data_IF_054691683759
#
_entry.id   IF_054691683759
#
_cell.length_a   1.000
_cell.length_b   1.000
_cell.length_c   1.000
_cell.angle_alpha   90.00
_cell.angle_beta   90.00
_cell.angle_gamma   90.00
#
_symmetry.space_group_name_H-M   'P 1'
#
loop_
_entity.id
_entity.type
_entity.pdbx_description
1 polymer ?
#
# COMPACT_ATOMS: atom_id res chain seq x y z
N UNK A 1 -7.29 16.90 16.13
CA UNK A 1 -6.79 15.85 15.10
C UNK A 1 -6.87 16.08 14.16
N UNK A 2 -7.00 17.15 13.48
CA UNK A 2 -7.24 17.94 12.03
C UNK A 2 -6.67 17.13 10.82
N UNK A 3 -7.57 16.08 10.21
CA UNK A 3 -7.54 16.02 8.73
C UNK A 3 -6.40 16.12 7.85
N UNK A 4 -5.37 15.56 7.57
CA UNK A 4 -4.65 15.53 6.75
C UNK A 4 -5.74 14.96 5.67
N UNK A 5 -6.49 15.69 4.83
CA UNK A 5 -6.88 15.57 3.60
C UNK A 5 -5.98 16.27 2.61
N UNK A 6 -5.42 15.47 1.82
CA UNK A 6 -4.41 16.03 0.85
C UNK A 6 -5.56 16.36 -0.66
N UNK A 7 -5.53 17.59 -1.29
CA UNK A 7 -6.80 17.93 -1.74
C UNK A 7 -7.16 17.46 -2.79
N UNK A 8 -5.88 16.79 -3.29
CA UNK A 8 -6.22 15.29 -4.32
C UNK A 8 -7.33 14.31 -4.76
N UNK A 9 -7.20 13.87 -2.95
CA UNK A 9 -7.94 12.85 -2.76
C UNK A 9 -9.35 12.76 -1.82
N UNK A 10 -10.74 13.20 -3.08
CA UNK A 10 -11.86 13.62 -2.23
C UNK A 10 -12.44 12.45 -2.29
N UNK A 11 -11.71 11.01 -1.71
CA UNK A 11 -12.53 9.49 -1.33
C UNK A 11 -11.15 8.78 -0.65
N UNK A 12 -10.40 9.22 0.32
CA UNK A 12 -9.50 8.65 0.83
C UNK A 12 -9.62 8.60 2.90
N UNK A 13 -9.95 7.39 3.09
CA UNK A 13 -10.53 7.07 4.08
C UNK A 13 -9.16 6.02 5.25
N UNK A 14 -8.49 7.60 6.32
CA UNK A 14 -7.54 7.03 6.86
C UNK A 14 -7.82 5.71 8.38
N UNK A 15 -7.67 4.66 8.06
CA UNK A 15 -7.70 3.91 9.42
C UNK A 15 -6.05 3.57 10.00
N UNK A 16 -6.05 4.48 10.80
CA UNK A 16 -5.19 4.08 11.55
C UNK A 16 -5.21 3.35 12.82
N UNK A 17 -4.76 2.41 13.00
CA UNK A 17 -4.48 1.34 13.67
C UNK A 17 -2.91 1.36 14.50
N UNK A 18 -3.45 2.21 15.49
CA UNK A 18 -2.62 2.51 16.16
C UNK A 18 -1.01 3.17 16.22
N UNK A 19 -1.03 4.06 17.36
CA UNK A 19 0.10 5.02 16.68
C UNK A 19 1.18 5.22 17.55
N UNK A 20 2.44 4.78 18.12
CA UNK A 20 3.79 5.51 18.46
C UNK A 20 4.06 6.79 17.82
N UNK A 21 4.02 7.89 18.33
CA UNK A 21 4.19 9.30 17.80
C UNK A 21 5.22 9.97 17.01
N UNK A 22 6.43 8.79 16.76
CA UNK A 22 7.52 9.27 16.18
C UNK A 22 7.58 8.81 15.31
N UNK A 23 7.28 8.37 14.51
CA UNK A 23 6.84 7.97 13.28
C UNK A 23 6.01 8.59 11.78
N UNK A 24 5.39 9.76 12.73
CA UNK A 24 4.25 10.04 11.83
C UNK A 24 4.31 10.73 10.69
N UNK A 25 5.62 11.18 10.04
CA UNK A 25 5.80 11.92 8.96
C UNK A 25 6.27 11.14 7.97
N UNK A 26 7.29 9.71 8.02
CA UNK A 26 7.90 9.41 6.25
C UNK A 26 7.13 8.27 6.12
N UNK A 27 6.48 7.48 6.91
CA UNK A 27 5.76 6.31 5.82
C UNK A 27 4.48 6.90 5.12
N UNK A 28 4.07 8.62 5.37
CA UNK A 28 2.82 9.16 4.67
C UNK A 28 3.07 10.05 3.69
N UNK A 29 4.66 10.32 3.90
CA UNK A 29 5.47 11.38 3.05
C UNK A 29 5.57 10.53 1.38
N UNK A 30 6.06 9.17 1.89
CA UNK A 30 6.90 8.02 0.95
C UNK A 30 5.49 7.45 0.42
N UNK A 31 4.35 7.02 0.94
CA UNK A 31 3.02 6.64 0.62
C UNK A 31 2.20 8.29 -0.36
N UNK A 32 2.31 8.83 0.06
CA UNK A 32 1.57 10.07 -0.58
C UNK A 32 2.57 10.56 -2.14
N UNK A 33 3.95 10.76 -1.88
CA UNK A 33 4.56 10.70 -2.71
C UNK A 33 4.42 9.57 -4.00
N UNK A 34 4.12 8.67 -3.62
CA UNK A 34 4.63 7.31 -4.22
C UNK A 34 2.61 7.23 -4.78
N UNK A 35 1.71 7.40 -4.24
CA UNK A 35 0.45 7.28 -4.92
C UNK A 35 0.26 8.93 -5.90
N UNK A 36 0.99 9.94 -5.69
CA UNK A 36 0.97 10.99 -6.58
C UNK A 36 1.60 10.69 -8.03
N UNK A 37 2.51 9.40 -7.78
CA UNK A 37 2.71 9.53 -9.17
C UNK A 37 1.89 9.00 -10.68
N UNK A 38 2.05 9.81 -11.84
CA UNK A 38 0.70 9.50 -13.16
C UNK A 38 0.59 8.15 -13.04
N UNK A 39 1.61 7.59 -13.58
CA UNK A 39 0.75 5.80 -13.73
C UNK A 39 0.17 5.41 -12.74
N UNK A 40 0.86 5.42 -11.10
CA UNK A 40 -0.20 4.75 -10.31
C UNK A 40 -1.38 5.48 -9.94
N UNK A 41 -1.52 6.44 -10.35
CA UNK A 41 -2.93 7.35 -10.08
C UNK A 41 -3.65 6.88 -11.77
N UNK A 42 -2.92 6.58 -13.00
CA UNK A 42 -4.18 6.47 -14.08
C UNK A 42 -4.49 4.96 -13.63
N UNK A 43 -3.74 4.13 -13.10
CA UNK A 43 -3.74 2.55 -12.60
C UNK A 43 -5.18 2.62 -11.54
N UNK A 44 -4.81 3.68 -10.55
CA UNK A 44 -6.09 3.59 -9.43
C UNK A 44 -7.63 4.20 -10.36
N UNK A 45 -7.33 5.17 -11.01
CA UNK A 45 -8.51 5.53 -11.73
C UNK A 45 -8.92 4.19 -12.72
N UNK A 46 -8.57 3.45 -13.17
CA UNK A 46 -9.10 3.10 -14.21
C UNK A 46 -9.99 1.96 -13.71
N UNK A 47 -8.76 1.49 -12.49
CA UNK A 47 -9.28 0.25 -11.29
C UNK A 47 -10.68 0.37 -11.10
N UNK A 48 -10.96 1.51 -10.33
CA UNK A 48 -11.71 2.30 -9.57
C UNK A 48 -12.94 2.46 -10.94
N UNK A 49 -12.94 2.76 -12.02
CA UNK A 49 -14.16 2.63 -13.25
C UNK A 49 -14.70 1.37 -13.19
N UNK A 50 -13.78 0.52 -13.70
CA UNK A 50 -13.86 -0.80 -13.38
C UNK A 50 -14.64 -1.86 -12.18
N UNK A 51 -13.98 -1.46 -11.11
CA UNK A 51 -15.14 -1.57 -10.10
C UNK A 51 -15.75 -1.44 -9.86
N UNK A 52 -16.30 -0.01 -9.44
CA UNK A 52 -16.99 0.65 -8.97
C UNK A 52 -16.50 0.81 -7.34
N UNK A 53 -15.09 0.49 -6.97
CA UNK A 53 -14.58 0.84 -5.99
C UNK A 53 -13.65 2.21 -5.89
N UNK A 54 -14.17 3.17 -5.37
CA UNK A 54 -13.31 4.54 -4.81
C UNK A 54 -12.74 4.65 -3.90
N UNK A 55 -12.83 4.01 -2.73
CA UNK A 55 -12.12 4.47 -1.38
C UNK A 55 -10.47 3.82 -1.44
N UNK A 56 -9.81 4.38 -0.47
CA UNK A 56 -8.18 4.09 -0.28
C UNK A 56 -8.36 3.67 1.28
N UNK A 57 -8.12 3.09 1.78
CA UNK A 57 -7.80 2.67 2.82
C UNK A 57 -6.00 2.01 3.31
N UNK A 58 -5.62 2.68 4.42
CA UNK A 58 -4.68 2.78 4.80
C UNK A 58 -4.21 1.80 6.12
N UNK A 59 -3.17 0.87 6.01
CA UNK A 59 -3.27 0.23 7.16
C UNK A 59 -1.44 0.94 7.52
N UNK A 60 -1.68 1.25 9.16
CA UNK A 60 -0.22 2.40 9.16
C UNK A 60 0.49 1.43 10.63
N UNK A 61 1.46 0.31 10.97
CA UNK A 61 1.53 -0.23 11.80
C UNK A 61 3.23 -0.39 11.53
N UNK A 62 4.09 -1.09 12.42
CA UNK A 62 5.50 -1.30 12.19
C UNK A 62 5.47 -2.80 12.00
N UNK A 63 6.32 -3.14 10.70
CA UNK A 63 6.58 -4.18 10.90
C UNK A 63 6.95 -5.33 11.70
N UNK A 64 6.94 -6.60 11.41
CA UNK A 64 7.11 -7.72 12.27
C UNK A 64 8.26 -8.43 11.27
N UNK A 65 9.51 -8.71 12.13
CA UNK A 65 10.35 -9.60 11.83
C UNK A 65 10.72 -10.85 12.41
N UNK A 66 9.79 -11.55 12.93
CA UNK A 66 9.29 -12.46 13.72
C UNK A 66 9.10 -13.81 12.97
N UNK A 67 8.54 -13.49 11.85
CA UNK A 67 8.28 -14.16 11.03
C UNK A 67 8.79 -14.55 9.59
N UNK A 68 9.52 -15.29 9.22
CA UNK A 68 10.37 -15.48 7.74
C UNK A 68 9.30 -15.95 6.69
N UNK A 69 7.80 -16.18 7.27
CA UNK A 69 6.87 -17.26 6.11
C UNK A 69 5.68 -16.46 6.20
N UNK A 70 5.54 -15.51 7.10
CA UNK A 70 4.34 -14.80 7.05
C UNK A 70 4.78 -12.88 7.52
N UNK A 71 4.05 -12.69 6.24
CA UNK A 71 3.96 -11.01 6.49
C UNK A 71 3.54 -10.61 7.77
N UNK A 72 3.87 -9.69 8.51
CA UNK A 72 3.14 -9.58 10.04
C UNK A 72 3.56 -8.19 10.27
N UNK A 73 2.56 -7.72 11.18
CA UNK A 73 2.66 -6.64 11.74
C UNK A 73 2.03 -6.33 13.42
N UNK A 74 3.29 -5.32 14.21
CA UNK A 74 2.22 -5.45 15.43
C UNK A 74 1.25 -4.24 15.69
N UNK A 75 0.96 -4.79 16.59
CA UNK A 75 -0.89 -4.21 16.71
C UNK A 75 -0.55 -4.06 18.63
N UNK A 76 -0.09 -3.36 19.17
CA UNK A 76 0.09 -3.19 20.66
C UNK A 76 1.41 -4.29 20.84
N UNK A 77 0.98 -4.93 21.25
CA UNK A 77 1.67 -6.23 22.03
C UNK A 77 1.76 -7.54 21.50
N UNK A 78 0.45 -7.41 20.26
CA UNK A 78 0.44 -8.52 19.29
C UNK A 78 0.84 -8.56 18.36
N UNK A 79 1.34 -9.77 17.60
CA UNK A 79 1.50 -9.91 16.26
C UNK A 79 0.58 -10.05 15.46
N UNK A 80 0.04 -9.48 14.33
CA UNK A 80 -0.97 -9.91 13.38
C UNK A 80 -0.65 -10.25 11.91
N UNK A 81 -1.17 -10.63 11.39
CA UNK A 81 -0.80 -11.15 9.95
C UNK A 81 -1.21 -10.18 8.74
N UNK A 82 -0.29 -9.38 7.81
CA UNK A 82 -0.77 -8.44 6.96
C UNK A 82 -2.21 -8.79 6.35
N UNK A 83 -1.99 -10.42 5.76
CA UNK A 83 -2.61 -10.62 4.90
C UNK A 83 -4.04 -11.09 5.39
N UNK A 84 -4.40 -11.55 6.84
CA UNK A 84 -5.81 -11.96 7.12
C UNK A 84 -5.83 -10.18 7.52
N UNK A 85 -5.69 -8.94 7.49
CA UNK A 85 -6.02 -7.54 7.54
C UNK A 85 -6.42 -7.15 5.73
N UNK A 86 -5.68 -7.71 4.72
CA UNK A 86 -6.44 -7.58 3.86
C UNK A 86 -7.43 -8.01 3.38
N UNK A 87 -7.58 -9.59 3.89
CA UNK A 87 -8.69 -10.32 3.94
C UNK A 87 -10.20 -9.53 4.26
N UNK A 88 -9.67 -9.09 5.55
CA UNK A 88 -10.59 -8.28 6.02
C UNK A 88 -11.28 -7.23 5.28
N UNK A 89 -10.85 -6.16 4.60
CA UNK A 89 -10.66 -5.48 3.78
C UNK A 89 -10.84 -5.28 2.58
N UNK A 90 -10.55 -6.41 1.58
CA UNK A 90 -11.01 -6.95 0.54
C UNK A 90 -12.12 -6.29 -0.50
N UNK A 91 -12.52 -5.36 -1.57
CA UNK A 91 -13.76 -5.41 -1.90
C UNK A 91 -14.32 -4.21 -1.14
N UNK A 92 -13.42 -3.40 0.02
CA UNK A 92 -14.24 -2.55 0.61
C UNK A 92 -13.77 -1.19 -0.11
N UNK A 93 -12.23 -1.10 -0.42
CA UNK A 93 -11.56 -0.46 -0.95
C UNK A 93 -10.99 -0.59 -2.34
N UNK A 94 -10.89 0.38 -3.31
CA UNK A 94 -10.10 0.75 -4.35
C UNK A 94 -9.10 -0.09 -4.42
N UNK A 95 -8.31 0.83 -3.63
CA UNK A 95 -6.97 0.03 -3.04
C UNK A 95 -6.71 -0.21 -1.07
N UNK A 96 -5.77 -0.73 -0.93
CA UNK A 96 -5.09 -0.99 0.57
C UNK A 96 -4.21 -0.76 0.76
N UNK A 97 -3.60 0.51 1.49
CA UNK A 97 -2.07 0.68 1.16
C UNK A 97 -1.43 0.12 2.54
N UNK A 98 -0.47 -0.73 2.64
CA UNK A 98 0.31 -0.95 3.47
C UNK A 98 1.59 -0.32 3.92
N UNK A 99 1.52 0.12 5.01
CA UNK A 99 2.61 1.36 5.75
C UNK A 99 2.91 -0.07 6.69
N UNK A 100 3.54 -1.17 6.81
CA UNK A 100 4.36 -1.61 7.96
C UNK A 100 5.57 -2.09 6.66
N UNK A 101 6.64 -2.90 7.76
CA UNK A 101 7.53 -3.03 6.78
C UNK A 101 8.12 -4.49 6.49
N UNK A 102 7.90 -4.52 5.43
CA UNK A 102 8.11 -5.93 4.72
C UNK A 102 9.65 -6.87 4.62
N UNK A 103 10.11 -7.40 6.15
CA UNK A 103 11.16 -7.48 6.31
C UNK A 103 12.10 -8.79 5.19
N UNK A 104 10.93 -9.42 5.15
CA UNK A 104 11.48 -10.85 4.36
C UNK A 104 11.05 -10.56 2.92
N UNK A 105 10.33 -9.30 2.30
CA UNK A 105 9.71 -9.22 0.66
C UNK A 105 8.66 -10.54 0.46
N UNK A 106 7.94 -10.61 1.54
CA UNK A 106 6.63 -11.78 1.26
C UNK A 106 5.74 -11.00 0.56
N UNK A 107 5.13 -11.93 -0.43
CA UNK A 107 3.99 -12.23 -0.60
C UNK A 107 2.09 -11.68 -0.16
N UNK A 108 2.10 -10.87 -0.63
CA UNK A 108 0.28 -10.74 -0.91
C UNK A 108 -0.21 -10.39 -1.53
N UNK A 109 -1.96 -11.08 -1.61
CA UNK A 109 -2.40 -11.17 -2.63
C UNK A 109 -3.74 -10.41 -2.24
N UNK A 110 -4.78 -10.52 -2.99
CA UNK A 110 -6.51 -9.86 -2.39
C UNK A 110 -7.03 -10.03 -4.19
N UNK A 111 -8.33 -10.37 -4.29
CA UNK A 111 -9.31 -10.53 -4.88
C UNK A 111 -9.80 -9.28 -5.44
N UNK A 112 -10.25 -8.06 -4.94
CA UNK A 112 -10.66 -6.79 -5.70
C UNK A 112 -10.29 -5.59 -4.91
N UNK A 113 -9.07 -5.60 -4.30
CA UNK A 113 -8.30 -4.06 -4.30
C UNK A 113 -6.97 -4.44 -4.55
N UNK A 114 -6.87 -3.10 -5.33
CA UNK A 114 -5.09 -3.08 -5.59
C UNK A 114 -4.51 -3.16 -4.13
N UNK A 115 -3.34 -3.96 -4.27
CA UNK A 115 -2.00 -3.57 -2.66
C UNK A 115 -1.21 -2.89 -2.90
N UNK A 116 -0.96 -1.76 -2.09
CA UNK A 116 0.35 -1.17 -2.28
C UNK A 116 1.05 -1.56 -0.98
N UNK A 117 2.38 -2.00 -0.95
CA UNK A 117 3.27 -2.00 0.10
C UNK A 117 4.90 -2.40 -0.14
N UNK A 118 5.68 -2.47 0.60
CA UNK A 118 7.15 -2.63 0.65
C UNK A 118 7.59 -3.79 0.77
N UNK A 119 8.60 -4.14 0.04
CA UNK A 119 9.29 -4.95 -0.34
C UNK A 119 10.56 -5.33 0.51
N UNK A 120 10.41 -4.35 1.39
CA UNK A 120 11.81 -4.31 2.34
C UNK A 120 11.56 -3.68 3.97
N UNK A 121 12.33 -4.28 4.75
CA UNK A 121 12.57 -3.63 5.72
C UNK A 121 13.02 -2.36 6.24
N UNK A 122 12.04 -1.18 6.15
CA UNK A 122 12.42 0.30 5.95
C UNK A 122 13.16 0.64 7.10
N UNK A 123 14.22 0.76 6.61
CA UNK A 123 15.34 1.92 7.61
C UNK A 123 15.30 3.51 7.26
N UNK A 124 15.06 4.70 7.94
CA UNK A 124 15.07 5.80 8.03
C UNK A 124 15.75 6.42 6.75
N UNK A 125 17.04 5.88 6.30
CA UNK A 125 18.23 6.00 5.82
C UNK A 125 17.92 5.81 3.90
N UNK A 126 17.48 4.87 4.11
CA UNK A 126 17.29 3.65 2.70
C UNK A 126 15.85 4.88 2.18
N UNK A 127 15.36 5.25 3.26
CA UNK A 127 13.84 5.99 2.60
C UNK A 127 14.43 7.68 2.27
N UNK A 128 14.84 8.33 2.63
CA UNK A 128 15.29 9.48 2.33
C UNK A 128 16.59 9.22 0.82
N UNK A 129 16.62 8.44 0.57
CA UNK A 129 18.10 8.30 -0.55
C UNK A 129 16.95 7.87 -2.08
N UNK A 130 15.84 7.45 -1.81
CA UNK A 130 15.34 7.06 -2.95
C UNK A 130 13.95 8.31 -3.86
N UNK A 131 14.55 8.79 -4.29
CA UNK A 131 13.16 9.99 -5.04
C UNK A 131 12.39 8.90 -6.63
N UNK A 132 12.99 8.02 -5.93
CA UNK A 132 12.47 6.73 -7.26
C UNK A 132 11.76 5.72 -6.84
N UNK A 133 11.42 5.14 -5.99
CA UNK A 133 10.29 4.69 -5.22
C UNK A 133 10.52 3.20 -5.53
N UNK A 134 11.87 2.68 -5.84
CA UNK A 134 11.92 1.17 -5.99
C UNK A 134 11.72 0.08 -4.77
N UNK A 135 11.19 0.61 -4.20
CA UNK A 135 11.14 -0.13 -2.90
C UNK A 135 9.52 0.03 -2.53
N UNK A 136 8.53 -0.41 -3.55
CA UNK A 136 7.47 -0.27 -3.10
C UNK A 136 6.57 -0.85 -4.34
N UNK A 137 5.93 -2.27 -3.82
CA UNK A 137 5.31 -3.22 -4.73
C UNK A 137 3.97 -3.07 -4.96
N UNK A 138 3.15 -3.14 -5.83
CA UNK A 138 1.75 -3.00 -6.59
C UNK A 138 1.13 -4.46 -6.79
N UNK A 139 0.49 -4.86 -6.09
CA UNK A 139 -0.28 -6.01 -6.78
C UNK A 139 -2.01 -5.75 -7.16
N UNK A 140 -2.08 -5.79 -8.22
CA UNK A 140 -3.48 -6.03 -8.81
C UNK A 140 -4.02 -6.80 -8.93
N UNK A 141 -5.56 -7.30 -8.60
CA UNK A 141 -5.95 -8.31 -9.01
C UNK A 141 -6.40 -9.24 -9.82
N UNK A 142 -6.05 -10.49 -10.14
CA UNK A 142 -6.48 -10.65 -11.15
C UNK A 142 -4.64 -10.95 -12.37
N UNK A 143 -3.96 -10.21 -12.07
CA UNK A 143 -2.48 -9.65 -12.71
C UNK A 143 -1.63 -10.30 -12.19
N UNK A 144 -1.55 -9.74 -10.26
CA UNK A 144 0.19 -10.12 -9.66
C UNK A 144 0.88 -8.78 -9.37
N UNK A 145 1.99 -9.02 -9.34
CA UNK A 145 2.81 -8.04 -9.33
C UNK A 145 3.08 -6.81 -10.08
N UNK A 146 2.96 -5.59 -10.55
CA UNK A 146 3.19 -5.16 -11.34
C UNK A 146 4.91 -3.98 -11.54
N UNK A 147 5.08 -4.38 -10.51
CA UNK A 147 5.93 -2.88 -10.21
C UNK A 147 7.40 -2.39 -10.79
N UNK A 148 7.91 -4.37 -10.82
CA UNK A 148 8.69 -4.31 -11.51
C UNK A 148 8.85 -3.77 -13.26
N UNK A 149 7.63 -3.81 -13.66
CA UNK A 149 7.44 -3.92 -15.11
C UNK A 149 6.64 -2.67 -15.63
N UNK A 150 7.71 -1.60 -16.25
CA UNK A 150 6.89 -0.29 -16.75
C UNK A 150 5.73 -0.53 -17.98
N UNK A 151 6.45 -1.60 -18.75
CA UNK A 151 5.63 -2.32 -19.64
C UNK A 151 4.07 -2.64 -19.54
N UNK A 152 4.44 -3.50 -18.45
CA UNK A 152 3.52 -4.56 -17.96
C UNK A 152 2.44 -3.24 -17.33
N UNK A 153 2.61 -2.66 -16.28
CA UNK A 153 2.00 -1.79 -16.15
C UNK A 153 0.73 -0.89 -17.22
N UNK A 154 1.80 -0.24 -18.24
CA UNK A 154 0.31 0.65 -19.24
C UNK A 154 0.07 -0.48 -19.95
N UNK A 155 0.32 -1.89 -20.53
CA UNK A 155 -0.29 -3.40 -20.96
C UNK A 155 -1.76 -3.50 -20.06
N UNK A 156 -1.61 -3.34 -18.53
CA UNK A 156 -2.64 -3.72 -17.20
C UNK A 156 -3.72 -2.56 -17.46
N UNK A 157 -3.26 -1.60 -17.62
CA UNK A 157 -3.85 -0.21 -17.33
C UNK A 157 -4.61 -0.39 -18.82
N UNK A 158 -3.90 -0.35 -19.98
CA UNK A 158 -4.77 -0.60 -21.54
C UNK A 158 -5.63 -1.41 -21.09
N UNK A 159 -5.85 -2.89 -20.82
CA UNK A 159 -6.24 -3.96 -20.58
C UNK A 159 -7.83 -4.07 -19.51
N UNK A 160 -7.37 -2.95 -18.74
CA UNK A 160 -8.69 -2.65 -17.88
C UNK A 160 -9.44 -1.80 -18.46
N UNK A 161 -9.35 -1.19 -19.64
CA UNK A 161 -10.37 -0.15 -20.31
C UNK A 161 -10.96 -0.88 -21.11
#
# INVERSE_FOLDING_TARGET
MDRLRPRYFRHVEFQVVDGEEVSRFHLCWVLHYFLHRALVRRLLNVHARRSGLKRIIFLRAHGSNRSTTKYCYFHGRKVKSVQDWIDAHDGLANALVVGACNCHNLDITAQHSIIIHPNCSWCLQEFMRVKGGGYIRVFVPGVGYVEKNYHLFNKVIDGLV
#
